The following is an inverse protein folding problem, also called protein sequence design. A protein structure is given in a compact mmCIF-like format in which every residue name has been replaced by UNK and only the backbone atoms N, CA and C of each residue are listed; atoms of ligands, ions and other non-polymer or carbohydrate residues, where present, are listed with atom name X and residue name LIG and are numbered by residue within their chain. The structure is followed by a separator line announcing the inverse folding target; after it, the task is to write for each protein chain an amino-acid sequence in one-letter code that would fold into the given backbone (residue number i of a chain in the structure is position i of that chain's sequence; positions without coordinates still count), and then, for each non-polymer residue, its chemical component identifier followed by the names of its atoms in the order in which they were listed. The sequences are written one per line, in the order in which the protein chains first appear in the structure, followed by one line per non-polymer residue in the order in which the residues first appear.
data_IF_067510680389
#
_entry.id   IF_067510680389
#
_cell.length_a   1.000
_cell.length_b   1.000
_cell.length_c   1.000
_cell.angle_alpha   90.00
_cell.angle_beta   90.00
_cell.angle_gamma   90.00
#
_symmetry.space_group_name_H-M   'P 1'
#
loop_
_entity.id
_entity.type
_entity.pdbx_description
1 polymer ?
#
# COMPACT_ATOMS: atom_id res chain seq x y z
N UNK A 1 94.09 -49.45 45.01
CA UNK A 1 93.13 -48.05 45.75
C UNK A 1 92.87 -47.39 44.62
N UNK A 2 93.63 -46.47 44.16
CA UNK A 2 92.92 -45.40 43.08
C UNK A 2 92.04 -45.77 41.83
N UNK A 3 92.07 -46.83 40.98
CA UNK A 3 90.83 -47.30 40.22
C UNK A 3 89.58 -47.20 40.87
N UNK A 4 89.63 -47.85 42.65
CA UNK A 4 88.28 -48.30 42.67
C UNK A 4 87.70 -46.60 43.36
N UNK A 5 88.33 -46.16 43.87
CA UNK A 5 87.53 -44.84 44.14
C UNK A 5 87.36 -43.56 43.05
N UNK A 6 88.03 -43.59 41.87
CA UNK A 6 87.36 -43.03 40.17
C UNK A 6 86.51 -43.92 40.16
N UNK A 7 86.01 -45.41 39.87
CA UNK A 7 85.15 -46.25 39.90
C UNK A 7 83.54 -45.66 40.66
N UNK A 8 83.98 -45.73 41.85
CA UNK A 8 82.89 -45.38 43.02
C UNK A 8 82.34 -43.68 42.42
N UNK A 9 83.09 -42.72 42.32
CA UNK A 9 82.96 -41.32 42.13
C UNK A 9 82.57 -41.33 40.51
N UNK A 10 82.57 -41.89 39.35
CA UNK A 10 81.66 -42.28 38.15
C UNK A 10 80.62 -42.41 38.61
N UNK A 11 80.32 -43.70 39.35
CA UNK A 11 79.02 -44.41 39.93
C UNK A 11 78.03 -43.29 40.30
N UNK A 12 78.70 -42.61 41.53
CA UNK A 12 78.13 -41.50 42.23
C UNK A 12 77.63 -40.09 41.72
N UNK A 13 78.32 -40.38 40.56
CA UNK A 13 77.64 -38.44 39.06
C UNK A 13 77.14 -39.49 38.11
N UNK A 14 76.94 -40.50 37.83
CA UNK A 14 75.95 -41.25 37.26
C UNK A 14 74.69 -41.37 38.23
N UNK A 15 74.71 -41.81 39.14
CA UNK A 15 73.26 -41.49 39.98
C UNK A 15 72.98 -39.91 40.40
N UNK A 16 73.81 -38.96 40.42
CA UNK A 16 73.56 -37.65 40.92
C UNK A 16 72.84 -37.09 39.26
N UNK A 17 73.33 -37.96 38.26
CA UNK A 17 72.61 -37.56 36.92
C UNK A 17 71.37 -37.66 36.77
N UNK A 18 71.28 -39.28 37.49
CA UNK A 18 70.16 -39.84 37.17
C UNK A 18 68.56 -39.16 38.13
N UNK A 19 69.31 -38.77 39.02
CA UNK A 19 68.12 -38.01 40.00
C UNK A 19 67.89 -36.64 39.60
N UNK A 20 68.75 -35.70 38.82
CA UNK A 20 68.62 -34.57 38.06
C UNK A 20 67.60 -34.87 37.51
N UNK A 21 67.97 -35.69 36.17
CA UNK A 21 66.69 -35.99 34.91
C UNK A 21 65.38 -36.67 35.79
N UNK A 22 65.05 -37.06 36.91
CA UNK A 22 64.54 -37.44 37.79
C UNK A 22 63.36 -36.30 37.93
N UNK A 23 64.10 -35.43 38.34
CA UNK A 23 63.38 -34.06 39.08
C UNK A 23 63.27 -33.59 37.75
N UNK A 24 63.71 -33.13 36.69
CA UNK A 24 63.49 -32.60 35.52
C UNK A 24 62.12 -33.19 35.04
N UNK A 25 61.77 -34.41 34.69
CA UNK A 25 61.02 -35.21 34.76
C UNK A 25 60.12 -35.10 35.17
N UNK A 26 59.86 -35.32 36.41
CA UNK A 26 58.67 -34.93 37.98
C UNK A 26 57.92 -33.38 37.63
N UNK A 27 59.35 -32.45 37.25
CA UNK A 27 58.89 -31.20 36.69
C UNK A 27 57.50 -30.62 35.39
N UNK A 28 58.12 -32.00 34.74
CA UNK A 28 57.62 -31.91 33.28
C UNK A 28 56.32 -32.16 33.37
N UNK A 29 56.00 -33.51 34.16
CA UNK A 29 55.04 -34.28 34.90
C UNK A 29 53.99 -33.51 35.13
N UNK A 30 54.19 -32.51 36.01
CA UNK A 30 53.55 -31.65 37.02
C UNK A 30 53.11 -30.51 35.72
N UNK A 31 53.90 -30.00 35.31
CA UNK A 31 53.54 -29.33 34.42
C UNK A 31 52.14 -29.80 33.25
N UNK A 32 52.80 -30.61 32.53
CA UNK A 32 51.47 -31.77 32.07
C UNK A 32 50.04 -31.69 32.51
N UNK A 33 50.18 -32.01 33.66
CA UNK A 33 49.27 -32.46 34.59
C UNK A 33 48.44 -31.04 34.95
N UNK A 34 49.42 -30.10 35.00
CA UNK A 34 48.13 -28.75 35.55
C UNK A 34 47.30 -28.34 34.01
N UNK A 35 48.18 -28.21 33.16
CA UNK A 35 47.47 -28.13 31.32
C UNK A 35 46.76 -28.72 31.51
N UNK A 36 46.78 -30.26 31.61
CA UNK A 36 45.83 -31.19 30.98
C UNK A 36 44.24 -30.96 32.45
N UNK A 37 44.37 -30.27 33.70
CA UNK A 37 43.56 -29.94 34.46
C UNK A 37 42.51 -28.42 33.96
N UNK A 38 43.42 -27.57 33.71
CA UNK A 38 43.14 -26.74 32.85
C UNK A 38 41.84 -26.29 31.81
N UNK A 39 42.92 -27.47 30.55
CA UNK A 39 42.47 -27.91 29.56
C UNK A 39 41.29 -28.44 29.88
N UNK A 40 40.79 -29.88 30.81
CA UNK A 40 39.73 -30.43 30.86
C UNK A 40 38.17 -29.37 31.65
N UNK A 41 38.64 -28.63 32.45
CA UNK A 41 38.00 -27.29 33.05
C UNK A 41 37.10 -26.38 32.35
N UNK A 42 38.07 -25.82 31.15
CA UNK A 42 37.73 -25.49 29.80
C UNK A 42 36.70 -25.80 29.05
N UNK A 43 36.81 -27.23 28.42
CA UNK A 43 36.10 -28.06 27.91
C UNK A 43 34.84 -28.82 28.47
N UNK A 44 34.77 -28.50 30.36
CA UNK A 44 33.57 -28.94 30.68
C UNK A 44 32.62 -27.86 30.53
N UNK A 45 33.76 -26.22 30.76
CA UNK A 45 32.95 -25.08 30.78
C UNK A 45 32.30 -24.82 29.25
N UNK A 46 32.88 -25.05 28.02
CA UNK A 46 32.28 -24.81 26.78
C UNK A 46 31.24 -25.60 26.36
N UNK A 47 31.65 -26.94 26.80
CA UNK A 47 30.69 -28.07 26.68
C UNK A 47 29.02 -27.29 27.22
N UNK A 48 29.27 -27.11 28.40
CA UNK A 48 28.35 -26.27 29.31
C UNK A 48 27.15 -24.89 28.37
N UNK A 49 28.30 -24.00 27.34
CA UNK A 49 28.38 -22.74 26.95
C UNK A 49 27.32 -23.55 25.05
N UNK A 50 27.52 -24.84 25.50
CA UNK A 50 27.12 -25.36 23.78
C UNK A 50 25.82 -25.98 24.35
N UNK A 51 25.53 -26.56 24.92
CA UNK A 51 24.47 -26.95 25.77
C UNK A 51 23.23 -26.14 25.79
N UNK A 52 24.04 -24.97 25.98
CA UNK A 52 22.86 -23.59 26.81
C UNK A 52 22.16 -23.16 25.13
N UNK A 53 23.44 -22.37 24.39
CA UNK A 53 22.91 -22.60 22.77
C UNK A 53 22.34 -23.35 21.85
N UNK A 54 22.46 -24.76 22.29
CA UNK A 54 21.38 -25.86 21.86
C UNK A 54 19.91 -25.56 22.22
N UNK A 55 19.77 -25.74 23.06
CA UNK A 55 18.64 -24.86 23.59
C UNK A 55 17.86 -24.02 23.38
N UNK A 56 18.76 -22.78 23.31
CA UNK A 56 18.31 -21.41 22.77
C UNK A 56 18.15 -21.56 21.22
N UNK A 57 18.72 -22.29 20.70
CA UNK A 57 18.81 -22.77 19.05
C UNK A 57 17.12 -23.44 19.00
N UNK A 58 17.15 -24.84 19.72
CA UNK A 58 15.34 -25.29 19.77
C UNK A 58 14.35 -24.18 19.82
N UNK A 59 14.47 -23.40 20.99
CA UNK A 59 13.31 -22.44 21.68
C UNK A 59 13.29 -21.44 20.41
N UNK A 60 14.21 -21.04 19.58
CA UNK A 60 14.24 -20.36 18.18
C UNK A 60 13.60 -21.08 17.42
N UNK A 61 13.99 -22.22 17.24
CA UNK A 61 13.19 -23.16 15.92
C UNK A 61 11.52 -23.23 16.07
N UNK A 62 11.32 -23.57 17.33
CA UNK A 62 9.34 -23.74 17.39
C UNK A 62 9.46 -22.45 17.61
N UNK A 63 9.49 -21.26 18.13
CA UNK A 63 8.88 -19.92 18.05
C UNK A 63 9.11 -19.70 16.17
N UNK A 64 10.06 -20.05 14.83
CA UNK A 64 10.25 -19.63 13.67
C UNK A 64 8.77 -20.33 12.83
N UNK A 65 8.82 -21.87 13.79
CA UNK A 65 7.91 -22.62 13.06
C UNK A 65 6.42 -22.37 13.57
N UNK A 66 6.42 -21.53 14.98
CA UNK A 66 4.91 -20.73 14.53
C UNK A 66 4.61 -19.80 13.90
N UNK A 67 6.13 -18.69 13.76
CA UNK A 67 5.60 -17.06 12.82
C UNK A 67 5.26 -18.01 11.93
N UNK A 68 5.86 -18.96 11.43
CA UNK A 68 5.60 -19.49 9.79
C UNK A 68 4.27 -19.90 9.27
N UNK A 69 3.69 -20.49 10.35
CA UNK A 69 2.30 -21.23 10.38
C UNK A 69 1.03 -19.68 10.73
N UNK A 70 1.66 -19.08 11.45
CA UNK A 70 0.87 -17.90 11.43
C UNK A 70 0.74 -17.04 9.98
N UNK A 71 2.36 -16.74 9.22
CA UNK A 71 2.66 -16.01 7.83
C UNK A 71 1.83 -16.66 7.15
N UNK A 72 1.42 -18.40 7.41
CA UNK A 72 0.76 -19.06 6.43
C UNK A 72 -1.01 -18.38 6.15
N UNK A 73 -1.75 -19.04 7.26
CA UNK A 73 -2.48 -17.90 7.88
C UNK A 73 -2.91 -16.43 7.57
N UNK A 74 -2.09 -15.74 7.57
CA UNK A 74 -2.55 -14.24 6.78
C UNK A 74 -2.02 -14.17 5.54
N UNK A 75 -1.16 -14.81 5.29
CA UNK A 75 -1.28 -14.96 3.26
C UNK A 75 -2.50 -15.81 3.11
N UNK A 76 -3.16 -17.15 3.33
CA UNK A 76 -4.46 -17.48 2.60
C UNK A 76 -5.77 -16.22 3.47
N UNK A 77 -5.68 -15.88 4.48
CA UNK A 77 -6.64 -14.03 4.28
C UNK A 77 -6.80 -13.34 3.80
N UNK A 78 -5.68 -13.32 3.25
CA UNK A 78 -5.18 -12.34 2.25
C UNK A 78 -5.73 -12.40 1.18
N UNK A 79 -5.75 -13.48 0.50
CA UNK A 79 -5.59 -14.19 -1.21
C UNK A 79 -7.43 -14.27 -0.86
N UNK A 80 -8.26 -14.60 0.26
CA UNK A 80 -9.50 -14.76 0.57
C UNK A 80 -10.37 -13.25 0.39
N UNK A 81 -9.53 -12.25 1.03
CA UNK A 81 -10.03 -10.83 0.96
C UNK A 81 -9.66 -10.26 -0.43
N UNK A 82 -8.67 -10.68 -1.30
CA UNK A 82 -8.74 -10.09 -2.58
C UNK A 82 -9.44 -10.40 -3.20
N UNK A 83 -9.92 -11.94 -3.20
CA UNK A 83 -10.94 -12.94 -3.77
C UNK A 83 -12.06 -11.58 -3.93
N UNK A 84 -12.25 -11.76 -2.42
CA UNK A 84 -13.78 -10.73 -2.22
C UNK A 84 -13.90 -9.66 -3.45
N UNK A 85 -12.56 -8.60 -2.77
CA UNK A 85 -12.20 -7.56 -3.96
C UNK A 85 -12.56 -7.49 -5.06
N UNK A 86 -11.96 -8.96 -5.68
CA UNK A 86 -12.29 -8.78 -7.04
C UNK A 86 -13.89 -9.49 -7.64
N UNK A 87 -14.52 -9.79 -6.66
CA UNK A 87 -15.96 -10.22 -6.59
C UNK A 87 -16.59 -8.56 -6.58
N UNK A 88 -16.20 -8.00 -5.57
CA UNK A 88 -17.22 -6.40 -5.94
C UNK A 88 -16.95 -5.61 -6.58
N UNK A 89 -15.65 -5.63 -7.04
CA UNK A 89 -15.01 -4.88 -8.30
C UNK A 89 -16.14 -5.20 -9.69
N UNK A 90 -16.05 -6.49 -9.81
CA UNK A 90 -16.93 -6.91 -11.08
C UNK A 90 -18.29 -6.93 -11.36
N UNK A 91 -18.92 -6.47 -9.85
CA UNK A 91 -20.32 -6.25 -9.36
C UNK A 91 -20.74 -4.68 -9.69
N UNK A 92 -19.23 -3.97 -9.53
CA UNK A 92 -19.83 -2.26 -9.35
C UNK A 92 -19.38 -2.49 -11.16
N UNK A 93 -18.55 -2.95 -11.76
CA UNK A 93 -18.47 -3.32 -13.26
C UNK A 93 -19.66 -3.50 -13.93
N UNK A 94 -20.20 -4.29 -13.97
CA UNK A 94 -21.78 -4.90 -14.11
C UNK A 94 -22.67 -3.64 -13.84
N UNK A 95 -22.86 -2.56 -13.03
CA UNK A 95 -23.77 -1.76 -13.13
C UNK A 95 -23.25 -0.71 -13.23
N UNK A 96 -22.12 -0.01 -13.83
CA UNK A 96 -21.75 0.94 -14.37
C UNK A 96 -22.26 1.20 -16.11
N UNK A 97 -22.93 0.25 -16.71
CA UNK A 97 -23.63 0.59 -18.13
C UNK A 97 -25.29 0.65 -18.03
N UNK A 98 -25.97 0.03 -16.89
CA UNK A 98 -27.10 0.68 -16.34
C UNK A 98 -27.31 1.73 -15.87
N UNK A 99 -26.18 2.39 -15.29
CA UNK A 99 -26.21 3.76 -14.67
C UNK A 99 -26.12 4.86 -15.66
N UNK A 100 -25.45 4.58 -16.53
CA UNK A 100 -25.19 5.08 -17.87
C UNK A 100 -26.62 5.33 -18.89
N UNK A 101 -26.98 4.49 -18.95
CA UNK A 101 -28.15 3.76 -19.36
C UNK A 101 -29.40 4.76 -18.99
N UNK A 102 -29.41 4.23 -17.94
CA UNK A 102 -30.57 5.33 -17.14
C UNK A 102 -30.43 6.93 -17.01
N UNK A 103 -29.07 7.56 -16.41
CA UNK A 103 -28.63 8.99 -17.54
C UNK A 103 -29.25 9.16 -18.20
N UNK A 104 -28.85 8.43 -19.84
CA UNK A 104 -29.34 8.60 -20.89
C UNK A 104 -30.70 8.59 -21.17
N UNK A 105 -31.11 7.95 -20.55
CA UNK A 105 -33.06 7.91 -20.43
C UNK A 105 -33.04 9.71 -19.37
N UNK A 106 -32.73 9.44 -18.50
CA UNK A 106 -33.35 10.87 -17.55
C UNK A 106 -32.72 12.10 -18.34
N UNK A 107 -32.04 12.19 -19.23
CA UNK A 107 -31.63 13.35 -20.21
C UNK A 107 -32.31 13.59 -21.36
N UNK A 108 -33.07 12.42 -22.14
CA UNK A 108 -33.74 12.20 -23.33
C UNK A 108 -35.58 13.27 -22.45
N UNK A 109 -35.71 12.18 -21.66
CA UNK A 109 -36.88 12.86 -20.41
C UNK A 109 -36.55 14.22 -20.56
N UNK A 110 -35.55 14.88 -19.98
CA UNK A 110 -35.48 16.27 -19.42
C UNK A 110 -35.63 17.08 -21.10
N UNK A 111 -34.89 16.45 -22.05
CA UNK A 111 -35.34 17.54 -23.29
C UNK A 111 -36.67 17.55 -23.61
N UNK A 112 -37.29 16.13 -23.94
CA UNK A 112 -38.75 16.01 -24.12
C UNK A 112 -39.85 16.95 -22.85
N UNK A 113 -39.45 16.78 -21.74
CA UNK A 113 -40.39 18.19 -21.36
C UNK A 113 -39.99 19.75 -21.18
N UNK A 114 -38.69 19.93 -22.00
CA UNK A 114 -38.12 21.08 -21.97
C UNK A 114 -38.92 21.75 -23.34
N UNK A 115 -39.15 20.71 -24.48
CA UNK A 115 -39.72 21.23 -25.36
C UNK A 115 -41.45 20.89 -25.48
N UNK A 116 -41.58 20.41 -24.32
CA UNK A 116 -43.26 20.55 -24.02
C UNK A 116 -44.01 21.76 -23.77
N UNK A 117 -42.68 22.27 -22.66
CA UNK A 117 -42.64 23.52 -21.68
C UNK A 117 -42.88 24.95 -23.02
N UNK A 118 -41.64 24.67 -24.03
CA UNK A 118 -41.68 25.30 -24.94
C UNK A 118 -42.42 25.34 -25.78
N UNK A 119 -43.34 24.62 -25.98
CA UNK A 119 -44.73 24.58 -26.93
C UNK A 119 -45.95 25.08 -26.05
N UNK A 120 -45.89 24.96 -24.77
CA UNK A 120 -47.05 25.52 -23.81
C UNK A 120 -46.60 27.37 -24.06
N UNK A 121 -45.57 27.36 -23.55
CA UNK A 121 -45.16 28.66 -23.23
C UNK A 121 -44.37 29.38 -24.57
N UNK A 122 -45.16 30.27 -24.92
CA UNK A 122 -44.39 31.06 -26.39
C UNK A 122 -43.45 32.30 -25.44
N UNK A 123 -42.52 31.85 -24.70
CA UNK A 123 -41.50 32.57 -24.03
C UNK A 123 -40.39 31.88 -23.82
N UNK A 124 -39.51 32.30 -24.64
CA UNK A 124 -37.78 31.92 -25.00
C UNK A 124 -37.50 31.81 -23.58
N UNK A 125 -37.65 31.46 -22.50
CA UNK A 125 -36.88 31.28 -21.17
C UNK A 125 -36.01 30.25 -21.30
N UNK A 126 -34.48 30.23 -22.16
CA UNK A 126 -33.70 29.49 -21.80
C UNK A 126 -33.28 29.03 -20.96
N UNK A 127 -33.44 28.00 -20.37
CA UNK A 127 -32.61 27.68 -18.73
C UNK A 127 -31.95 26.24 -19.49
N UNK A 128 -30.78 26.37 -20.40
CA UNK A 128 -29.84 25.52 -21.06
C UNK A 128 -29.19 24.59 -19.72
N UNK A 129 -29.34 24.12 -18.97
CA UNK A 129 -28.58 22.62 -18.29
C UNK A 129 -27.65 22.00 -18.99
N UNK A 130 -26.78 22.56 -19.17
CA UNK A 130 -25.27 21.18 -20.10
C UNK A 130 -25.07 20.83 -19.07
N UNK A 131 -25.73 19.17 -19.52
CA UNK A 131 -25.03 18.47 -18.77
C UNK A 131 -23.84 17.95 -19.04
N UNK A 132 -22.67 18.40 -18.61
CA UNK A 132 -21.14 18.50 -18.46
C UNK A 132 -20.57 17.04 -18.32
N UNK A 133 -20.01 16.47 -19.38
CA UNK A 133 -19.80 14.82 -19.06
C UNK A 133 -18.23 15.21 -17.53
N UNK A 134 -18.61 14.00 -17.02
CA UNK A 134 -17.80 14.50 -15.71
C UNK A 134 -18.12 13.22 -14.83
N UNK A 135 -16.72 12.53 -14.35
CA UNK A 135 -16.56 11.53 -13.35
C UNK A 135 -17.57 10.62 -12.74
N UNK A 136 -17.42 9.11 -13.27
CA UNK A 136 -18.18 7.96 -12.88
C UNK A 136 -18.54 7.86 -11.28
N UNK A 137 -17.93 8.52 -10.14
CA UNK A 137 -17.83 8.40 -8.90
C UNK A 137 -19.18 9.76 -8.38
N UNK A 138 -19.43 10.88 -9.53
CA UNK A 138 -20.54 11.86 -9.56
C UNK A 138 -21.65 11.61 -10.00
N UNK A 139 -21.72 10.22 -10.51
CA UNK A 139 -22.50 10.06 -11.27
C UNK A 139 -24.13 8.96 -10.82
N UNK A 140 -24.38 8.75 -9.27
CA UNK A 140 -25.03 8.73 -8.47
C UNK A 140 -25.75 10.01 -8.05
N UNK A 141 -25.14 10.43 -7.19
CA UNK A 141 -25.82 12.12 -7.19
C UNK A 141 -25.88 12.97 -8.10
N UNK A 142 -25.63 13.42 -9.05
CA UNK A 142 -25.64 13.83 -10.30
C UNK A 142 -27.23 13.17 -10.79
N UNK A 143 -27.04 11.74 -10.62
CA UNK A 143 -28.38 11.02 -11.87
C UNK A 143 -29.52 11.31 -10.65
N UNK A 144 -29.33 11.52 -9.61
CA UNK A 144 -30.67 11.70 -8.24
C UNK A 144 -31.26 13.13 -8.68
N UNK A 145 -29.84 14.47 -8.84
CA UNK A 145 -30.54 15.58 -8.94
C UNK A 145 -30.63 15.95 -10.14
N UNK A 146 -30.40 15.17 -11.60
CA UNK A 146 -31.12 15.38 -12.15
C UNK A 146 -32.65 14.46 -12.59
N UNK A 147 -32.78 13.79 -12.10
CA UNK A 147 -33.70 13.23 -11.92
C UNK A 147 -34.55 13.77 -10.99
N UNK A 148 -34.61 14.64 -9.94
CA UNK A 148 -35.55 15.32 -9.14
C UNK A 148 -35.61 16.77 -10.07
N UNK A 149 -34.50 17.49 -10.72
CA UNK A 149 -35.11 18.44 -11.53
C UNK A 149 -35.70 18.12 -12.83
N UNK A 150 -35.89 16.97 -13.47
CA UNK A 150 -36.78 16.49 -14.24
C UNK A 150 -38.37 16.17 -14.02
N UNK A 151 -37.91 15.75 -12.52
CA UNK A 151 -39.66 15.29 -11.72
C UNK A 151 -40.21 16.93 -11.61
N UNK A 152 -39.60 18.01 -11.35
CA UNK A 152 -40.29 19.65 -10.73
C UNK A 152 -40.24 19.94 -11.88
N UNK A 153 -39.12 20.07 -13.37
CA UNK A 153 -39.70 20.24 -14.33
C UNK A 153 -40.83 19.69 -15.04
N UNK A 154 -41.23 18.69 -14.74
CA UNK A 154 -42.57 17.79 -15.33
C UNK A 154 -43.20 18.41 -14.80
N UNK A 155 -43.39 18.64 -13.34
CA UNK A 155 -44.62 19.22 -12.22
C UNK A 155 -45.19 20.51 -13.18
N UNK A 156 -43.77 21.61 -13.63
CA UNK A 156 -44.23 22.53 -13.54
C UNK A 156 -45.04 22.83 -15.14
N UNK A 157 -44.21 21.57 -16.26
CA UNK A 157 -44.91 21.71 -17.55
C UNK A 157 -46.50 21.05 -17.39
N UNK A 158 -46.92 20.34 -16.59
CA UNK A 158 -48.17 19.54 -15.72
C UNK A 158 -49.00 20.71 -15.51
N UNK A 159 -48.86 21.33 -14.93
CA UNK A 159 -49.69 22.86 -14.33
C UNK A 159 -49.68 23.52 -15.31
N UNK A 160 -47.97 24.15 -16.02
CA UNK A 160 -49.01 24.99 -17.04
C UNK A 160 -49.84 24.80 -18.62
N UNK A 161 -49.64 22.99 -18.73
CA UNK A 161 -50.65 22.65 -19.72
C UNK A 161 -51.98 22.88 -19.13
N UNK A 162 -52.12 22.27 -18.17
CA UNK A 162 -53.58 22.79 -17.38
C UNK A 162 -54.06 24.18 -16.99
N UNK A 163 -53.27 24.94 -16.55
CA UNK A 163 -53.76 26.37 -16.84
C UNK A 163 -54.58 27.10 -18.40
N UNK A 164 -53.64 26.40 -19.68
CA UNK A 164 -54.04 26.83 -20.64
C UNK A 164 -55.29 26.08 -21.25
N UNK A 165 -55.59 24.68 -20.46
CA UNK A 165 -56.85 23.92 -20.53
C UNK A 165 -57.96 24.85 -20.52
N UNK A 166 -57.65 25.00 -18.85
CA UNK A 166 -58.44 26.00 -18.46
C UNK A 166 -59.26 27.45 -18.85
N UNK A 167 -58.11 27.75 -19.48
CA UNK A 167 -58.00 29.20 -19.55
C UNK A 167 -58.97 28.90 -21.67
N UNK A 168 -58.52 27.79 -22.24
CA UNK A 168 -59.57 27.33 -23.27
C UNK A 168 -60.76 26.76 -23.01
N UNK A 169 -60.83 26.30 -21.92
CA UNK A 169 -62.31 25.85 -21.63
C UNK A 169 -63.09 27.01 -21.26
N UNK A 170 -62.21 28.08 -20.44
CA UNK A 170 -63.63 29.03 -20.40
C UNK A 170 -63.60 29.95 -21.31
N UNK A 171 -62.92 29.81 -22.40
CA UNK A 171 -63.12 30.45 -23.84
C UNK A 171 -64.02 30.12 -24.26
N UNK A 172 -63.75 28.99 -24.81
CA UNK A 172 -65.41 28.11 -24.92
C UNK A 172 -66.05 28.14 -23.93
N UNK A 173 -66.51 28.21 -22.88
CA UNK A 173 -67.69 28.33 -22.27
C UNK A 173 -68.30 30.00 -22.64
N UNK A 174 -67.37 31.02 -22.75
CA UNK A 174 -67.90 32.20 -22.93
C UNK A 174 -68.50 31.72 -24.37
N UNK A 175 -67.92 31.36 -25.52
CA UNK A 175 -68.21 31.26 -26.26
C UNK A 175 -69.44 30.20 -27.20
N UNK A 176 -69.70 29.23 -26.19
CA UNK A 176 -71.24 28.75 -26.07
C UNK A 176 -72.43 29.61 -25.44
N UNK A 177 -71.73 30.19 -24.20
CA UNK A 177 -72.67 31.18 -23.99
C UNK A 177 -73.15 32.47 -25.02
N UNK A 178 -72.20 32.57 -25.82
CA UNK A 178 -72.37 33.58 -26.87
C UNK A 178 -73.20 33.23 -28.13
N UNK A 179 -73.09 31.59 -28.30
CA UNK A 179 -73.81 30.90 -28.98
C UNK A 179 -75.67 31.04 -28.72
N UNK A 180 -75.74 30.60 -27.18
CA UNK A 180 -76.80 30.65 -26.45
C UNK A 180 -77.48 32.19 -26.29
N UNK A 181 -76.85 33.10 -26.03
CA UNK A 181 -77.43 34.18 -26.45
C UNK A 181 -77.96 34.80 -28.31
N UNK A 182 -77.23 34.27 -29.07
CA UNK A 182 -77.59 34.58 -30.41
C UNK A 182 -79.06 33.61 -30.65
N UNK A 183 -78.66 32.64 -30.14
CA UNK A 183 -80.06 31.27 -30.40
C UNK A 183 -80.97 31.87 -29.51
N UNK A 184 -81.02 32.75 -28.54
CA UNK A 184 -82.47 33.08 -27.87
C UNK A 184 -82.82 34.08 -28.61
N UNK A 185 -81.80 34.94 -29.11
CA UNK A 185 -82.64 36.20 -29.98
C UNK A 185 -83.17 36.06 -31.28
N UNK A 186 -82.40 35.09 -32.28
CA UNK A 186 -82.94 34.28 -33.56
C UNK A 186 -84.66 33.65 -32.87
N UNK A 187 -84.75 33.08 -31.87
CA UNK A 187 -86.21 32.44 -31.36
C UNK A 187 -86.92 33.81 -31.41
N UNK A 188 -86.22 35.00 -30.52
CA UNK A 188 -87.23 35.71 -29.98
C UNK A 188 -87.59 36.92 -31.63
N UNK A 189 -86.88 37.24 -32.69
CA UNK A 189 -86.84 37.47 -34.13
C UNK A 189 -88.03 36.70 -34.84
N UNK A 190 -87.96 35.20 -34.49
CA UNK A 190 -88.86 33.82 -35.21
C UNK A 190 -89.89 34.34 -34.28
N UNK A 191 -90.69 34.55 -33.14
CA UNK A 191 -91.70 34.80 -32.57
C UNK A 191 -92.36 35.85 -32.77
N UNK A 192 -91.87 37.38 -33.12
CA UNK A 192 -92.05 38.31 -33.31
C UNK A 192 -92.20 38.64 -35.19
N UNK A 193 -91.86 37.80 -35.72
CA UNK A 193 -92.29 37.64 -37.33
C UNK A 193 -93.45 36.78 -37.58
N UNK A 194 -93.47 35.47 -36.31
CA UNK A 194 -94.42 34.68 -36.59
C UNK A 194 -96.05 35.56 -35.87
N UNK A 195 -95.48 36.92 -34.43
CA UNK A 195 -96.68 37.46 -34.29
C UNK A 195 -97.03 38.05 -35.40
N UNK A 196 -96.37 39.31 -35.98
CA UNK A 196 -96.45 39.95 -37.44
C UNK A 196 -97.30 39.19 -38.57
N UNK A 197 -96.62 38.09 -38.73
CA UNK A 197 -98.01 37.16 -39.36
C UNK A 197 -98.74 37.11 -39.34
N UNK A 198 -99.32 36.39 -38.04
CA UNK A 198 -100.24 36.07 -37.10
C UNK A 198 -101.26 37.19 -37.35
N UNK A 199 -101.01 38.65 -36.95
CA UNK A 199 -101.46 40.32 -36.92
C UNK A 199 -102.31 40.68 -38.33
N UNK A 200 -101.09 39.89 -39.50
CA UNK A 200 -101.51 40.30 -41.09
C UNK A 200 -102.75 39.39 -41.20
N UNK A 201 -102.54 38.05 -40.81
CA UNK A 201 -103.84 37.31 -41.33
C UNK A 201 -105.30 37.39 -40.14
N UNK A 202 -104.84 37.79 -38.99
CA UNK A 202 -106.24 38.15 -38.74
C UNK A 202 -106.49 39.34 -38.77
N UNK A 203 -105.90 40.03 -39.69
CA UNK A 203 -106.24 41.61 -40.48
C UNK A 203 -107.33 41.04 -41.88
N UNK A 204 -106.31 40.43 -42.33
CA UNK A 204 -107.06 39.67 -43.50
C UNK A 204 -108.45 38.81 -42.94
N UNK A 205 -107.91 38.32 -42.35
CA UNK A 205 -109.53 37.64 -41.55
C UNK A 205 -110.36 38.21 -40.88
N UNK A 206 -110.10 39.55 -40.66
CA UNK A 206 -111.71 40.52 -40.05
C UNK A 206 -111.39 40.99 -41.56
N UNK A 207 -111.09 41.38 -42.74
CA UNK A 207 -111.37 41.54 -44.18
C UNK A 207 -112.35 40.75 -44.63
N UNK A 208 -111.84 39.35 -44.33
CA UNK A 208 -112.89 38.46 -44.89
C UNK A 208 -114.32 37.93 -43.84
N UNK A 209 -114.19 38.03 -43.09
CA UNK A 209 -115.51 38.57 -41.62
C UNK A 209 -116.26 39.51 -41.78
N UNK A 210 -115.79 40.99 -42.19
CA UNK A 210 -116.53 41.36 -43.38
C UNK A 210 -116.72 41.47 -44.04
N UNK A 211 -116.33 40.71 -45.48
CA UNK A 211 -117.11 40.27 -46.78
C UNK A 211 -117.91 39.01 -46.21
N UNK A 212 -118.09 38.45 -45.47
CA UNK A 212 -118.77 37.10 -44.79
C UNK A 212 -120.22 37.75 -44.11
N UNK A 213 -119.85 38.89 -43.65
CA UNK A 213 -121.00 39.73 -42.65
C UNK A 213 -122.02 40.35 -43.78
N UNK A 214 -121.20 40.81 -44.78
CA UNK A 214 -121.89 41.54 -45.99
C UNK A 214 -122.99 39.89 -46.92
N UNK A 215 -122.09 39.28 -46.89
CA UNK A 215 -123.41 37.34 -47.33
C UNK A 215 -124.41 36.98 -46.75
N UNK A 216 -124.43 37.44 -45.61
CA UNK A 216 -125.40 37.58 -44.96
C UNK A 216 -125.35 36.09 -43.36
N UNK A 217 -124.66 35.63 -43.11
CA UNK A 217 -124.60 34.30 -41.97
C UNK A 217 -124.18 35.18 -40.81
N UNK A 218 -124.97 35.32 -40.12
CA UNK A 218 -125.24 35.29 -38.51
C UNK A 218 -125.27 33.67 -37.88
N UNK A 219 -124.14 34.22 -36.68
CA UNK A 219 -124.34 33.11 -35.96
C UNK A 219 -123.16 33.42 -34.66
N UNK A 220 -124.58 34.21 -33.84
CA UNK A 220 -124.20 34.70 -32.60
C UNK A 220 -123.87 33.86 -31.58
N UNK A 221 -123.28 33.71 -30.71
CA UNK A 221 -122.94 32.80 -29.44
C UNK A 221 -122.80 33.82 -27.87
N UNK A 222 -123.78 33.77 -27.68
CA UNK A 222 -124.44 34.76 -26.66
C UNK A 222 -123.89 33.99 -24.82
N UNK A 223 -123.94 34.47 -24.27
CA UNK A 223 -124.23 34.05 -22.62
C UNK A 223 -122.79 34.08 -21.24
N UNK A 224 -122.94 34.67 -20.52
CA UNK A 224 -123.51 35.28 -19.60
C UNK A 224 -123.28 34.75 -18.65
N UNK A 225 -123.65 35.84 -17.34
CA UNK A 225 -123.30 35.45 -15.52
C UNK A 225 -121.88 35.09 -15.49
N UNK A 226 -121.48 35.19 -14.23
CA UNK A 226 -122.68 35.98 -12.95
C UNK A 226 -121.60 36.04 -11.76
N UNK A 227 -122.25 37.42 -11.25
CA UNK A 227 -122.15 37.48 -10.02
C UNK A 227 -121.40 36.54 -8.55
N UNK A 228 -121.11 36.80 -7.73
CA UNK A 228 -121.60 36.59 -6.38
C UNK A 228 -120.68 35.76 -5.01
N UNK A 229 -120.63 36.34 -4.02
CA UNK A 229 -120.67 35.80 -3.13
C UNK A 229 -119.27 34.45 -2.22
N UNK A 230 -118.13 34.98 -1.57
CA UNK A 230 -118.54 35.42 -0.18
C UNK A 230 -119.00 33.96 0.46
N UNK A 231 -118.47 33.30 1.15
CA UNK A 231 -118.60 32.49 2.01
C UNK A 231 -117.47 31.28 1.39
N UNK A 232 -116.25 31.02 2.07
CA UNK A 232 -115.84 29.87 2.22
C UNK A 232 -114.72 29.46 3.45
N UNK A 233 -114.73 30.47 4.65
CA UNK A 233 -113.80 30.25 5.24
C UNK A 233 -113.19 28.86 6.01
N UNK A 234 -114.20 27.70 5.71
CA UNK A 234 -113.60 26.58 6.42
C UNK A 234 -113.26 25.41 5.50
N UNK A 235 -112.94 26.14 4.36
CA UNK A 235 -112.05 25.09 3.22
C UNK A 235 -110.87 25.16 3.08
N UNK A 236 -110.28 26.52 2.88
CA UNK A 236 -109.03 27.04 3.47
C UNK A 236 -108.27 26.76 4.69
N UNK A 237 -108.83 26.81 6.01
CA UNK A 237 -108.15 26.27 7.33
C UNK A 237 -108.18 24.23 7.01
N UNK A 238 -108.47 23.54 6.16
CA UNK A 238 -108.40 22.30 6.13
C UNK A 238 -107.58 22.33 5.10
N UNK A 239 -107.28 22.84 3.64
CA UNK A 239 -106.20 22.51 3.02
C UNK A 239 -104.82 23.39 3.55
N UNK A 240 -104.96 24.26 4.23
CA UNK A 240 -103.90 25.26 4.94
C UNK A 240 -103.52 24.52 6.15
N UNK A 241 -104.12 23.17 7.00
CA UNK A 241 -103.46 22.52 7.60
C UNK A 241 -102.84 21.00 7.20
N UNK A 242 -103.90 20.42 5.51
CA UNK A 242 -102.89 19.79 5.03
C UNK A 242 -101.48 20.23 4.48
N UNK A 243 -101.50 21.09 3.92
CA UNK A 243 -100.68 21.71 3.54
C UNK A 243 -99.14 22.00 4.50
N UNK A 244 -100.17 22.76 5.62
CA UNK A 244 -98.79 22.69 7.38
C UNK A 244 -98.35 20.93 7.52
N UNK A 245 -99.29 20.55 7.53
CA UNK A 245 -99.19 18.54 7.82
C UNK A 245 -98.16 18.39 7.10
N UNK A 246 -97.82 18.39 5.32
CA UNK A 246 -97.07 17.83 4.90
C UNK A 246 -95.53 18.59 4.91
N UNK A 247 -95.88 19.97 4.99
CA UNK A 247 -94.64 20.60 5.20
C UNK A 247 -93.98 20.75 6.08
N UNK A 248 -94.85 19.93 7.54
CA UNK A 248 -94.03 19.81 8.67
C UNK A 248 -93.16 17.87 8.56
N UNK A 249 -94.07 17.63 8.04
CA UNK A 249 -93.49 16.23 7.65
C UNK A 249 -92.24 15.92 6.57
N UNK A 250 -92.39 17.02 5.99
CA UNK A 250 -91.07 17.25 5.01
C UNK A 250 -90.20 17.71 5.85
N UNK A 251 -90.34 18.55 6.79
CA UNK A 251 -88.79 19.17 7.61
C UNK A 251 -88.58 18.26 8.65
N UNK A 252 -89.50 17.79 9.10
CA UNK A 252 -89.41 16.53 10.23
C UNK A 252 -88.13 15.63 9.47
N UNK A 253 -88.92 15.43 8.12
CA UNK A 253 -87.41 14.06 7.54
C UNK A 253 -86.04 14.84 7.47
N UNK A 254 -86.59 15.84 6.86
CA UNK A 254 -84.99 16.64 6.82
C UNK A 254 -84.28 16.90 8.18
N UNK A 255 -84.90 17.38 9.21
CA UNK A 255 -84.11 16.90 10.15
C UNK A 255 -83.67 15.37 11.19
N UNK A 256 -84.12 14.73 10.09
CA UNK A 256 -84.34 13.52 10.77
C UNK A 256 -82.54 13.10 9.71
N UNK A 257 -82.56 13.63 8.72
CA UNK A 257 -81.87 13.16 7.71
C UNK A 257 -80.29 14.02 8.33
N UNK A 258 -80.53 15.47 8.02
CA UNK A 258 -79.75 16.35 8.90
C UNK A 258 -78.56 16.05 10.15
N UNK A 259 -79.66 15.41 11.23
CA UNK A 259 -78.72 14.84 12.14
C UNK A 259 -78.48 13.44 12.05
N UNK A 260 -78.81 12.17 10.84
CA UNK A 260 -77.66 11.37 10.42
C UNK A 260 -76.91 11.53 9.67
N UNK A 261 -76.63 12.80 9.26
CA UNK A 261 -75.54 13.12 8.45
C UNK A 261 -74.45 13.85 9.89
N UNK A 262 -74.80 14.98 10.06
CA UNK A 262 -74.07 15.44 11.72
C UNK A 262 -73.71 13.96 12.12
N UNK A 263 -74.13 12.95 12.87
CA UNK A 263 -73.61 11.75 13.21
C UNK A 263 -72.64 11.46 12.60
N UNK A 264 -72.85 10.83 10.94
CA UNK A 264 -71.48 10.40 10.62
C UNK A 264 -70.80 11.34 10.14
N UNK A 265 -70.96 12.61 9.77
CA UNK A 265 -69.39 13.45 10.03
C UNK A 265 -68.96 13.31 11.49
N UNK A 266 -69.81 13.14 12.91
CA UNK A 266 -68.98 12.84 14.21
C UNK A 266 -68.27 11.82 14.18
N UNK A 267 -68.61 10.80 13.62
CA UNK A 267 -68.29 9.46 13.85
C UNK A 267 -66.73 9.71 12.93
N UNK A 268 -66.64 10.16 12.41
CA UNK A 268 -65.56 10.27 10.87
C UNK A 268 -64.44 11.52 11.46
N UNK A 269 -65.14 12.47 12.18
CA UNK A 269 -64.27 13.15 12.94
C UNK A 269 -63.43 12.37 14.07
N UNK A 270 -64.47 11.87 15.44
CA UNK A 270 -63.83 10.96 15.78
C UNK A 270 -62.49 10.18 15.59
N UNK A 271 -62.65 9.18 14.50
CA UNK A 271 -61.86 8.26 13.71
C UNK A 271 -60.62 8.88 13.41
N UNK A 272 -61.11 9.96 12.25
CA UNK A 272 -60.02 11.05 12.42
C UNK A 272 -58.92 11.56 13.68
N UNK A 273 -59.75 11.56 14.63
CA UNK A 273 -58.95 12.10 15.84
C UNK A 273 -58.21 11.15 16.78
N UNK A 274 -58.60 9.38 16.00
CA UNK A 274 -57.77 8.25 16.74
C UNK A 274 -56.53 8.31 15.61
N UNK A 275 -56.55 8.06 14.92
CA UNK A 275 -55.30 8.30 13.79
C UNK A 275 -54.64 9.25 14.20
N UNK A 276 -54.80 10.60 14.25
CA UNK A 276 -54.15 11.67 14.72
C UNK A 276 -52.85 10.98 15.96
N UNK A 277 -53.73 10.89 16.92
CA UNK A 277 -53.51 10.26 18.11
C UNK A 277 -52.61 9.52 18.06
N UNK A 278 -52.30 8.09 17.13
CA UNK A 278 -51.68 7.19 16.93
C UNK A 278 -50.83 7.72 16.40
N UNK A 279 -50.85 8.39 14.91
CA UNK A 279 -49.89 8.89 14.54
C UNK A 279 -48.69 9.96 15.18
N UNK A 280 -49.52 10.78 16.11
CA UNK A 280 -48.38 11.65 17.06
C UNK A 280 -47.88 10.67 17.89
N UNK A 281 -48.33 9.96 18.69
CA UNK A 281 -47.36 8.86 19.71
C UNK A 281 -46.49 8.37 18.63
N UNK A 282 -46.45 7.48 17.25
CA UNK A 282 -45.51 6.79 16.29
C UNK A 282 -44.75 7.77 16.14
N UNK A 283 -44.60 9.33 15.40
CA UNK A 283 -44.12 10.46 15.89
C UNK A 283 -42.70 10.32 16.95
N UNK A 284 -43.72 10.59 18.23
CA UNK A 284 -42.74 10.26 19.86
C UNK A 284 -41.71 9.26 19.31
N UNK A 285 -42.32 8.60 19.53
CA UNK A 285 -41.51 7.00 19.32
C UNK A 285 -39.83 7.03 18.51
N UNK A 286 -40.31 7.78 17.26
CA UNK A 286 -39.05 7.78 16.26
C UNK A 286 -38.10 8.95 16.65
N UNK A 287 -38.78 10.12 17.21
CA UNK A 287 -37.93 11.18 17.83
C UNK A 287 -37.10 10.35 18.98
N UNK A 288 -37.59 9.57 19.71
CA UNK A 288 -36.86 8.81 20.90
C UNK A 288 -36.06 8.10 20.44
N UNK A 289 -35.76 7.08 18.99
CA UNK A 289 -35.23 6.91 18.49
C UNK A 289 -33.90 7.01 17.81
N UNK A 290 -34.23 8.50 17.59
CA UNK A 290 -33.90 9.18 16.63
C UNK A 290 -32.32 9.93 17.59
N UNK A 291 -32.70 9.93 18.74
CA UNK A 291 -32.19 11.05 20.09
C UNK A 291 -31.01 9.96 20.48
N UNK A 292 -31.54 8.68 20.63
CA UNK A 292 -31.05 7.26 21.44
C UNK A 292 -29.71 6.98 19.70
N UNK A 293 -30.22 7.39 18.73
CA UNK A 293 -29.24 6.91 17.54
C UNK A 293 -27.83 8.10 17.33
N UNK A 294 -28.60 8.93 17.71
CA UNK A 294 -27.75 10.49 17.91
C UNK A 294 -26.55 10.10 18.73
N UNK A 295 -26.99 9.90 20.01
CA UNK A 295 -26.16 9.79 21.35
C UNK A 295 -25.11 8.63 21.24
N UNK A 296 -25.75 7.46 20.34
CA UNK A 296 -24.81 6.16 20.17
C UNK A 296 -23.54 7.06 18.70
N UNK A 297 -24.12 7.45 17.97
CA UNK A 297 -23.20 7.67 16.68
C UNK A 297 -22.01 8.94 17.33
N UNK A 298 -22.68 9.52 17.98
CA UNK A 298 -22.03 10.43 19.01
C UNK A 298 -20.62 9.82 19.64
N UNK A 299 -21.08 8.89 20.66
CA UNK A 299 -19.98 8.28 21.50
C UNK A 299 -19.08 7.32 20.55
N UNK A 300 -19.48 6.33 19.32
CA UNK A 300 -19.13 6.01 18.32
C UNK A 300 -17.84 7.22 17.55
N UNK A 301 -18.09 7.93 17.27
CA UNK A 301 -16.85 9.29 17.03
C UNK A 301 -16.28 9.45 18.04
N UNK A 302 -16.45 9.61 19.16
CA UNK A 302 -15.32 9.26 20.47
C UNK A 302 -14.15 8.70 19.90
N UNK A 303 -14.84 7.00 20.23
CA UNK A 303 -14.13 5.80 20.27
C UNK A 303 -13.44 6.01 19.23
N UNK A 304 -13.54 6.25 17.97
CA UNK A 304 -12.88 6.72 16.31
C UNK A 304 -11.54 7.33 16.79
N UNK A 305 -12.11 8.65 17.11
CA UNK A 305 -11.21 9.76 17.61
C UNK A 305 -10.32 9.25 18.78
N UNK A 306 -10.29 8.24 19.77
CA UNK A 306 -9.72 8.11 20.24
C UNK A 306 -8.60 6.71 19.47
N UNK A 307 -9.14 5.90 19.13
CA UNK A 307 -8.23 5.20 17.75
C UNK A 307 -7.29 5.71 16.96
N UNK A 308 -7.90 6.44 16.67
CA UNK A 308 -6.99 7.16 15.52
C UNK A 308 -5.52 7.83 16.36
N UNK A 309 -5.92 8.51 17.32
CA UNK A 309 -4.97 9.33 17.92
C UNK A 309 -3.96 7.88 18.57
N UNK A 310 -4.25 6.48 19.13
CA UNK A 310 -3.64 5.73 19.80
C UNK A 310 -2.95 5.33 18.63
N UNK A 311 -3.64 4.63 17.33
CA UNK A 311 -3.12 4.43 15.87
C UNK A 311 -1.31 5.41 15.63
N UNK A 312 -1.84 6.70 15.54
CA UNK A 312 -0.95 7.56 15.95
C UNK A 312 -0.03 7.47 16.37
N UNK A 313 0.01 7.12 18.13
CA UNK A 313 1.04 7.00 18.97
C UNK A 313 1.67 5.97 18.47
N UNK A 314 0.79 4.63 18.05
CA UNK A 314 1.84 3.60 17.69
C UNK A 314 2.91 3.61 16.16
N UNK A 315 2.51 4.48 15.46
CA UNK A 315 2.97 4.72 14.42
C UNK A 315 4.43 5.72 14.58
N UNK A 316 4.25 6.46 15.60
CA UNK A 316 5.40 7.47 16.25
C UNK A 316 6.28 6.74 16.00
N UNK A 317 6.03 5.81 17.57
CA UNK A 317 6.82 4.92 18.31
C UNK A 317 7.62 4.03 17.20
N UNK A 318 6.86 3.73 15.83
CA UNK A 318 7.57 2.48 15.16
C UNK A 318 8.41 3.11 14.20
N UNK A 319 8.36 4.59 14.32
CA UNK A 319 9.27 5.34 13.15
C UNK A 319 10.48 5.38 13.58
N UNK A 320 10.23 5.95 15.45
CA UNK A 320 11.43 6.30 16.02
C UNK A 320 11.64 4.51 16.43
N UNK A 321 11.76 3.76 16.38
CA UNK A 321 12.35 2.39 16.65
C UNK A 321 12.81 2.18 14.96
N UNK A 322 12.08 2.30 14.12
CA UNK A 322 12.98 2.01 12.19
C UNK A 322 13.95 2.89 12.46
N UNK A 323 14.17 3.72 12.63
CA UNK A 323 15.13 5.26 12.67
C UNK A 323 16.25 4.59 13.76
N UNK A 324 15.92 4.57 14.81
CA UNK A 324 17.24 3.91 15.81
C UNK A 324 17.72 2.54 15.36
N UNK A 325 17.11 1.81 14.68
CA UNK A 325 17.46 0.37 13.93
C UNK A 325 18.45 0.69 13.04
N UNK A 326 18.42 1.88 12.22
CA UNK A 326 19.43 2.23 10.63
C UNK A 326 20.09 2.84 11.41
N UNK A 327 19.96 3.58 12.20
CA UNK A 327 21.44 4.14 13.08
C UNK A 327 22.72 3.12 13.73
N UNK A 328 21.76 2.08 13.86
CA UNK A 328 22.68 1.07 14.82
C UNK A 328 23.14 0.04 13.63
N UNK A 329 22.48 -0.25 12.67
CA UNK A 329 22.73 -0.75 11.24
C UNK A 329 24.14 0.13 10.51
N UNK A 330 23.50 1.52 10.59
CA UNK A 330 25.00 2.18 9.58
C UNK A 330 26.19 1.90 10.81
N UNK A 331 26.29 2.13 11.90
CA UNK A 331 27.45 1.84 13.00
C UNK A 331 27.95 0.47 12.64
N UNK A 332 27.50 -0.48 12.79
CA UNK A 332 27.95 -1.93 12.53
C UNK A 332 28.07 -1.97 10.99
N UNK A 333 27.70 -1.48 9.95
CA UNK A 333 28.06 -1.33 8.67
C UNK A 333 29.82 -0.27 8.77
N UNK A 334 29.75 0.34 9.32
CA UNK A 334 30.94 1.27 9.71
C UNK A 334 32.32 0.38 10.54
N UNK A 335 31.83 -0.43 11.50
CA UNK A 335 32.51 -1.36 11.80
C UNK A 335 33.01 -2.33 11.28
N UNK A 336 32.02 -2.94 10.36
CA UNK A 336 32.61 -3.95 9.65
C UNK A 336 33.21 -3.43 8.32
N UNK A 337 33.11 -2.18 7.67
CA UNK A 337 34.01 -1.48 6.78
C UNK A 337 35.70 -1.62 7.42
N UNK A 338 35.68 -1.35 8.67
CA UNK A 338 36.96 -0.99 9.50
C UNK A 338 37.59 -2.18 9.76
N UNK A 339 36.89 -3.16 10.66
CA UNK A 339 37.49 -4.45 10.51
C UNK A 339 38.01 -5.03 9.03
N UNK A 340 37.10 -5.25 8.31
CA UNK A 340 37.34 -5.36 6.50
C UNK A 340 39.12 -4.95 6.33
N UNK A 341 38.99 -3.49 7.06
CA UNK A 341 40.54 -2.75 6.02
C UNK A 341 41.64 -3.41 7.15
N UNK A 342 41.09 -3.75 8.50
CA UNK A 342 42.29 -4.07 9.72
C UNK A 342 42.60 -5.60 8.72
N UNK A 343 41.59 -6.46 8.76
CA UNK A 343 41.72 -7.42 7.98
C UNK A 343 43.18 -7.45 7.08
N UNK A 344 42.55 -6.67 6.22
CA UNK A 344 43.98 -6.51 4.49
C UNK A 344 44.56 -6.22 4.82
N UNK A 345 45.13 -5.09 5.95
CA UNK A 345 46.26 -4.78 5.82
C UNK A 345 47.26 -5.77 7.21
N UNK A 346 46.80 -6.48 7.73
CA UNK A 346 47.15 -7.73 8.42
C UNK A 346 47.60 -8.87 7.28
N UNK A 347 46.59 -9.14 6.61
CA UNK A 347 47.07 -10.14 5.56
C UNK A 347 48.37 -9.43 4.47
N UNK A 348 48.35 -8.16 4.13
CA UNK A 348 49.48 -7.34 3.61
C UNK A 348 50.76 -8.01 4.62
N UNK A 349 50.51 -7.58 5.92
CA UNK A 349 51.97 -7.32 6.46
C UNK A 349 52.27 -9.10 6.56
N UNK A 350 51.60 -9.62 6.39
CA UNK A 350 51.88 -11.41 7.28
C UNK A 350 52.54 -11.42 5.52
N UNK A 351 52.00 -11.60 4.39
CA UNK A 351 52.63 -11.74 2.84
C UNK A 351 54.26 -11.11 3.26
N UNK A 352 53.80 -10.00 3.23
CA UNK A 352 55.76 -8.98 3.57
C UNK A 352 56.47 -9.94 4.20
N UNK A 353 56.24 -10.23 5.62
CA UNK A 353 56.85 -10.74 6.52
C UNK A 353 57.39 -12.24 6.05
N UNK A 354 55.99 -13.32 5.43
CA UNK A 354 56.71 -14.10 4.55
C UNK A 354 57.55 -14.29 3.37
N UNK A 355 57.13 -12.78 3.08
CA UNK A 355 58.42 -12.90 1.77
C UNK A 355 59.80 -12.34 2.20
N UNK A 356 60.12 -11.65 3.23
CA UNK A 356 61.40 -11.80 4.17
C UNK A 356 61.52 -13.36 4.76
N UNK A 357 60.90 -13.99 5.29
CA UNK A 357 61.05 -15.00 5.70
C UNK A 357 62.11 -16.38 4.70
N UNK A 358 61.02 -16.64 3.36
CA UNK A 358 61.50 -17.14 2.06
C UNK A 358 62.92 -16.25 1.60
N UNK A 359 63.22 -15.40 1.90
CA UNK A 359 64.51 -14.22 1.11
C UNK A 359 65.20 -14.63 2.52
N UNK A 360 65.08 -14.91 3.64
CA UNK A 360 66.43 -15.28 4.70
C UNK A 360 66.57 -16.80 4.49
N UNK A 361 65.86 -17.72 4.32
CA UNK A 361 65.66 -19.45 3.88
C UNK A 361 66.17 -19.42 2.65
N UNK A 362 66.38 -18.54 1.72
CA UNK A 362 66.99 -18.86 0.32
C UNK A 362 68.77 -18.26 0.64
N UNK A 363 68.95 -17.37 1.50
CA UNK A 363 70.65 -16.56 2.16
C UNK A 363 70.90 -17.71 2.98
N UNK A 364 70.23 -18.50 3.80
CA UNK A 364 70.52 -19.41 4.54
C UNK A 364 71.10 -20.50 3.84
N UNK A 365 69.93 -20.92 2.81
CA UNK A 365 70.31 -22.28 1.60
C UNK A 365 71.88 -22.16 1.05
N UNK A 366 71.91 -21.01 0.21
CA UNK A 366 73.13 -20.47 -0.24
C UNK A 366 74.24 -20.48 0.42
N UNK A 367 74.14 -19.65 1.99
CA UNK A 367 75.19 -19.61 2.79
C UNK A 367 76.01 -21.22 3.12
N UNK A 368 74.61 -22.45 3.50
CA UNK A 368 75.42 -23.68 3.45
C UNK A 368 76.05 -24.21 2.34
N UNK A 369 75.26 -24.61 1.14
CA UNK A 369 76.24 -24.35 0.20
C UNK A 369 77.56 -24.02 -0.02
N UNK A 370 78.16 -22.92 0.07
CA UNK A 370 79.13 -21.89 -0.39
C UNK A 370 79.56 -22.62 1.08
N UNK A 371 79.31 -23.10 2.79
CA UNK A 371 80.47 -23.66 3.60
C UNK A 371 80.36 -24.78 3.79
N UNK A 372 79.28 -25.75 2.64
CA UNK A 372 79.91 -27.63 2.14
C UNK A 372 80.84 -27.13 1.09
N UNK A 373 80.65 -26.84 0.06
CA UNK A 373 81.84 -25.92 -1.16
C UNK A 373 83.18 -25.73 -0.31
N UNK A 374 83.33 -24.89 0.93
CA UNK A 374 84.56 -24.18 1.50
C UNK A 374 85.08 -25.39 1.89
N UNK A 375 84.49 -26.56 2.47
CA UNK A 375 84.91 -27.15 3.00
C UNK A 375 85.39 -28.85 2.55
N UNK A 376 85.03 -28.50 1.10
CA UNK A 376 84.96 -29.95 0.20
C UNK A 376 86.51 -28.91 -0.15
N UNK A 377 86.66 -27.87 -0.42
CA UNK A 377 87.95 -26.84 -0.76
C UNK A 377 89.34 -27.31 0.36
N UNK A 378 89.01 -26.93 1.11
CA UNK A 378 89.76 -27.10 2.26
C UNK A 378 90.06 -28.72 2.86
N UNK A 379 89.35 -29.50 2.75
CA UNK A 379 89.53 -31.12 2.34
C UNK A 379 90.80 -31.20 1.27
N UNK A 380 90.51 -30.76 0.16
CA UNK A 380 91.44 -30.44 -1.26
C UNK A 380 92.76 -30.34 -0.69
N UNK A 381 92.36 -29.37 0.04
CA UNK A 381 93.76 -28.37 0.28
C UNK A 381 94.87 -29.18 1.51
N UNK A 382 94.34 -30.17 2.02
CA UNK A 382 95.15 -30.98 3.48
C UNK A 382 95.42 -32.21 2.40
N UNK A 383 94.51 -32.55 1.84
CA UNK A 383 94.92 -34.07 0.83
C UNK A 383 96.15 -33.85 -0.13
N UNK A 384 96.80 -32.87 -0.35
CA UNK A 384 97.49 -32.13 -1.27
C UNK A 384 98.57 -31.70 -0.55
N UNK A 385 98.47 -30.89 1.17
CA UNK A 385 99.15 -30.56 1.82
C UNK A 385 99.95 -32.46 2.69
N UNK A 386 99.02 -33.08 2.54
CA UNK A 386 99.66 -34.61 3.05
C UNK A 386 100.41 -34.96 2.02
N UNK A 387 100.02 -35.28 0.82
CA UNK A 387 100.93 -35.82 -0.16
C UNK A 387 102.74 -35.02 -0.37
N UNK A 388 102.06 -33.37 -0.49
CA UNK A 388 103.57 -33.00 -0.15
C UNK A 388 105.14 -32.84 0.59
N UNK A 389 104.18 -33.47 1.99
CA UNK A 389 104.60 -33.60 3.05
C UNK A 389 105.46 -35.02 3.09
N UNK A 390 104.32 -36.29 2.76
CA UNK A 390 105.18 -37.46 2.05
C UNK A 390 106.32 -37.28 1.07
N UNK A 391 106.32 -36.27 -0.17
CA UNK A 391 107.04 -36.32 -0.91
C UNK A 391 108.45 -35.34 -0.15
N UNK A 392 108.15 -34.75 0.79
CA UNK A 392 109.33 -34.00 1.46
C UNK A 392 110.44 -35.01 2.28
N UNK A 393 109.53 -35.58 3.17
CA UNK A 393 110.06 -36.50 3.81
C UNK A 393 110.46 -37.85 3.36
N UNK A 394 110.51 -38.20 2.20
CA UNK A 394 110.84 -39.13 0.68
C UNK A 394 112.41 -39.04 0.92
N UNK A 395 112.09 -37.32 0.21
CA UNK A 395 113.59 -36.62 -0.36
C UNK A 395 114.37 -36.36 0.55
N UNK A 396 113.84 -35.70 2.06
CA UNK A 396 115.02 -35.76 3.34
C UNK A 396 115.18 -37.50 3.47
N UNK A 397 114.88 -38.42 3.59
CA UNK A 397 114.71 -39.79 3.54
C UNK A 397 116.46 -40.27 2.72
N UNK A 398 115.78 -39.91 1.44
CA UNK A 398 117.05 -39.87 0.10
C UNK A 398 118.27 -38.75 0.48
N UNK A 399 118.20 -37.86 1.29
CA UNK A 399 119.47 -36.97 1.53
C UNK A 399 119.63 -37.50 2.34
N UNK A 400 119.50 -37.91 3.48
CA UNK A 400 120.13 -38.67 4.62
C UNK A 400 120.61 -40.08 4.47
N UNK A 401 120.19 -40.77 3.30
CA UNK A 401 120.48 -41.46 2.88
C UNK A 401 121.67 -41.37 1.87
N UNK A 402 121.55 -40.54 1.07
CA UNK A 402 123.04 -39.48 0.33
C UNK A 402 124.03 -39.52 1.11
N UNK A 403 124.20 -38.74 2.44
CA UNK A 403 124.57 -37.94 3.28
C UNK A 403 125.58 -38.82 3.97
N UNK A 404 124.76 -40.13 4.51
CA UNK A 404 125.19 -41.06 4.78
C UNK A 404 126.27 -42.48 4.13
N UNK A 405 126.07 -42.32 2.41
CA UNK A 405 126.87 -42.63 0.97
C UNK A 405 128.43 -42.05 1.25
N UNK A 406 128.04 -40.32 1.49
CA UNK A 406 128.96 -39.53 1.37
C UNK A 406 130.22 -39.22 2.17
N UNK A 407 129.81 -40.26 3.61
CA UNK A 407 130.89 -40.54 4.10
C UNK A 407 131.79 -41.57 4.10
N UNK A 408 131.32 -42.06 2.35
CA UNK A 408 132.13 -43.04 2.17
C UNK A 408 133.27 -42.80 0.53
N UNK A 409 132.44 -41.55 0.46
CA UNK A 409 133.33 -41.09 -0.96
C UNK A 409 133.75 -39.49 -1.06
N UNK A 410 134.31 -38.53 -0.80
CA UNK A 410 135.58 -38.23 -1.30
C UNK A 410 135.11 -36.60 -2.02
N UNK A 411 135.48 -36.00 -1.18
CA UNK A 411 136.58 -34.75 -1.89
C UNK A 411 135.79 -34.50 -3.33
N UNK A 412 135.21 -33.61 -3.45
CA UNK A 412 135.59 -32.71 -4.37
C UNK A 412 134.46 -31.55 -4.55
N UNK A 413 134.74 -29.90 -4.91
CA UNK A 413 134.04 -29.22 -4.97
C UNK A 413 133.20 -28.60 -5.92
N UNK A 414 132.10 -28.94 -5.45
CA UNK A 414 131.12 -27.73 -6.39
C UNK A 414 130.26 -26.64 -5.72
N UNK A 415 129.92 -25.53 -5.62
CA UNK A 415 129.70 -24.21 -5.87
C UNK A 415 127.87 -24.25 -5.48
N UNK A 416 127.78 -23.55 -4.08
CA UNK A 416 126.68 -22.44 -3.85
C UNK A 416 125.67 -22.44 -4.84
N UNK A 417 125.36 -22.85 -5.60
CA UNK A 417 124.27 -22.25 -6.47
C UNK A 417 122.87 -21.95 -5.60
N UNK A 418 123.36 -20.30 -5.80
CA UNK A 418 122.56 -19.69 -5.01
C UNK A 418 120.65 -19.75 -5.93
N UNK A 419 119.53 -20.17 -5.14
CA UNK A 419 118.42 -20.89 -5.23
C UNK A 419 117.77 -19.48 -6.13
N UNK A 420 117.07 -19.85 -6.90
CA UNK A 420 116.01 -18.37 -7.13
C UNK A 420 115.30 -18.44 -6.82
N UNK A 421 114.91 -17.45 -6.03
CA UNK A 421 113.68 -16.90 -5.58
C UNK A 421 112.73 -16.03 -6.47
N UNK A 422 112.64 -16.22 -8.06
CA UNK A 422 111.58 -15.77 -8.90
C UNK A 422 110.77 -17.06 -9.49
N UNK A 423 110.54 -18.01 -8.68
CA UNK A 423 109.06 -19.07 -9.13
C UNK A 423 108.25 -19.00 -8.06
N UNK A 424 108.49 -18.17 -6.96
CA UNK A 424 107.45 -18.31 -6.19
C UNK A 424 106.40 -16.88 -6.05
N UNK A 425 106.22 -16.53 -7.13
CA UNK A 425 105.65 -15.72 -7.84
C UNK A 425 105.17 -14.57 -6.71
N UNK A 426 106.08 -13.49 -5.70
CA UNK A 426 105.72 -12.87 -4.42
C UNK A 426 106.43 -11.96 -5.59
N UNK A 427 105.67 -10.93 -6.67
CA UNK A 427 106.26 -9.60 -6.81
C UNK A 427 105.62 -8.32 -5.97
N UNK A 428 106.79 -8.31 -4.72
CA UNK A 428 106.12 -7.45 -4.00
C UNK A 428 105.53 -5.87 -4.75
N UNK A 429 104.79 -5.20 -4.78
CA UNK A 429 104.41 -3.90 -4.34
C UNK A 429 104.78 -2.80 -5.45
N UNK A 430 104.04 -1.76 -6.18
CA UNK A 430 104.18 -0.46 -6.25
C UNK A 430 103.09 0.11 -7.39
N UNK A 431 101.69 0.47 -6.83
CA UNK A 431 101.28 1.52 -7.52
C UNK A 431 101.57 2.12 -8.48
N UNK A 432 100.59 2.22 -9.71
CA UNK A 432 99.52 3.19 -9.60
C UNK A 432 98.48 3.05 -10.96
N UNK A 433 96.84 3.71 -10.77
CA UNK A 433 95.87 3.30 -11.53
C UNK A 433 96.19 4.79 -12.48
N UNK A 434 94.80 4.65 -13.75
CA UNK A 434 93.91 3.83 -14.02
C UNK A 434 93.68 3.12 -15.49
N UNK A 435 92.97 2.16 -15.91
CA UNK A 435 92.60 2.11 -17.49
C UNK A 435 91.34 1.08 -17.38
N UNK A 436 90.28 1.76 -17.64
CA UNK A 436 89.24 0.83 -17.58
C UNK A 436 89.36 0.10 -18.90
N UNK A 437 89.17 -1.76 -19.27
CA UNK A 437 87.76 -1.67 -20.02
C UNK A 437 86.78 -3.08 -18.59
N UNK A 438 85.62 -2.97 -18.32
CA UNK A 438 84.86 -3.89 -18.05
C UNK A 438 84.46 -4.86 -19.03
N UNK A 439 84.55 -5.91 -18.66
CA UNK A 439 84.11 -7.20 -19.39
C UNK A 439 83.23 -7.65 -18.48
N UNK A 440 81.93 -7.08 -18.87
CA UNK A 440 80.42 -7.95 -19.03
C UNK A 440 80.50 -9.08 -17.84
N UNK A 441 79.68 -8.52 -16.88
CA UNK A 441 78.92 -9.57 -16.16
C UNK A 441 77.41 -8.42 -15.17
N UNK A 442 76.58 -8.79 -16.54
CA UNK A 442 74.99 -8.25 -16.38
C UNK A 442 74.47 -8.65 -15.34
N UNK A 443 74.67 -8.19 -14.13
CA UNK A 443 73.37 -7.98 -13.23
C UNK A 443 72.33 -7.30 -13.64
N UNK A 444 71.49 -7.42 -14.32
CA UNK A 444 70.27 -6.84 -14.39
C UNK A 444 69.50 -6.91 -13.12
N UNK A 445 69.77 -5.97 -12.38
CA UNK A 445 69.01 -4.95 -11.38
C UNK A 445 67.84 -4.34 -12.14
N UNK A 446 66.46 -5.00 -12.96
CA UNK A 446 65.89 -4.81 -13.26
C UNK A 446 64.73 -4.12 -12.26
N UNK A 447 64.63 -2.36 -11.92
CA UNK A 447 63.75 -1.90 -11.20
C UNK A 447 62.38 -1.57 -11.93
N UNK A 448 61.37 -2.10 -11.50
CA UNK A 448 59.86 -1.24 -12.09
C UNK A 448 59.57 0.15 -11.90
N UNK A 449 59.61 0.33 -12.91
CA UNK A 449 58.80 1.92 -12.90
C UNK A 449 56.97 1.97 -12.31
N UNK A 450 57.20 2.92 -11.25
CA UNK A 450 56.03 3.21 -10.89
C UNK A 450 55.41 4.17 -11.67
N UNK A 451 54.71 4.22 -12.88
CA UNK A 451 53.68 5.04 -13.59
C UNK A 451 52.66 5.69 -12.84
N UNK A 452 52.60 6.89 -11.95
CA UNK A 452 51.63 7.54 -11.48
C UNK A 452 50.80 7.94 -12.39
N UNK A 453 49.05 7.25 -12.24
CA UNK A 453 48.03 7.77 -12.76
C UNK A 453 47.73 9.10 -12.22
N UNK A 454 47.60 10.44 -12.52
CA UNK A 454 46.59 11.30 -11.98
C UNK A 454 45.57 10.28 -13.06
#
# INVERSE_FOLDING_TARGET
MKQIDAASKARDQAREQVEQRNYEIAIEISQLEAAIVSLKEEVSKKSSELQNLEHVAAERGTRISEIESEMSRLTQLGEDRDAKIKNLEMKLESQRPLTIDQLNHTSKAYEQICEIVKSVVKNDNDSMLIWNEMNVDDNLRTLLDGTKSVYELAKVAADEVRGRLEESSSEINNLIEKVSELLAEKQHIATLLRSMLSSKTNEVRHVAEEGLREAGIDLRLDHFDGNESDQNEKNEVYILAGALGTTVKESQNKIIELKGRVWSTKNRLETQTKEIAQLKHHIKELEAKELMANENVEGLMMDITAADEEISRWKAAAEQEAAAGRAVEQEFQLQLSTLRKELEETKQATLESENKLKFKEETAAAAMVARDAAEKSLKLADMRSSRLRERLEELTRQLEESENLDDFRSRNNYRYVCWPWQWLGLNAVRYHQPDVPQGNNEMELSEPLMQGTL
#
